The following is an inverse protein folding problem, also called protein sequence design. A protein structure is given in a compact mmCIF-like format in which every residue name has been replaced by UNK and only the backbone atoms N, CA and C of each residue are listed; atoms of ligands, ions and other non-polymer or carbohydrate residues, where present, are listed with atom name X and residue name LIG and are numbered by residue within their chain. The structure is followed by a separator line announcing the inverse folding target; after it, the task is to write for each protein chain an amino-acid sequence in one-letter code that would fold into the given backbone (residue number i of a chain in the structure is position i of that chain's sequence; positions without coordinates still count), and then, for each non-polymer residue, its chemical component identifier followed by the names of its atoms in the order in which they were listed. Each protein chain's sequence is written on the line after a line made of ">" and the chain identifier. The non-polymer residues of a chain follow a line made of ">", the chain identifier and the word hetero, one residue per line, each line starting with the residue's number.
data_IF_757149885546
#
_entry.id   IF_757149885546
#
_cell.length_a   1.000
_cell.length_b   1.000
_cell.length_c   1.000
_cell.angle_alpha   90.00
_cell.angle_beta   90.00
_cell.angle_gamma   90.00
#
_symmetry.space_group_name_H-M   'P 1'
#
loop_
_entity.id
_entity.type
_entity.pdbx_description
1 polymer ?
#
# COMPACT_ATOMS: atom_id res chain seq x y z
N UNK A 1 24.12 18.62 41.74
CA UNK A 1 22.61 18.94 40.68
C UNK A 1 23.14 19.32 39.21
N UNK A 2 23.25 18.15 38.83
CA UNK A 2 23.66 18.56 36.98
C UNK A 2 23.41 17.22 36.19
N UNK A 3 22.27 16.27 36.13
CA UNK A 3 21.96 15.21 35.90
C UNK A 3 20.66 16.10 34.88
N UNK A 4 20.53 16.80 35.00
CA UNK A 4 19.04 17.68 34.19
C UNK A 4 19.77 17.98 32.30
N UNK A 5 20.65 18.15 32.40
CA UNK A 5 20.99 18.25 30.64
C UNK A 5 21.46 16.55 30.26
N UNK A 6 21.33 15.32 30.85
CA UNK A 6 21.65 14.16 30.91
C UNK A 6 20.07 13.22 30.23
N UNK A 7 18.94 13.98 31.41
CA UNK A 7 17.84 13.27 31.25
C UNK A 7 16.77 14.15 30.03
N UNK A 8 17.11 15.65 29.95
CA UNK A 8 16.86 16.02 28.74
C UNK A 8 17.50 15.38 27.31
N UNK A 9 18.75 14.83 27.57
CA UNK A 9 19.20 13.84 25.95
C UNK A 9 18.56 12.68 25.72
N UNK A 10 17.88 12.50 26.79
CA UNK A 10 17.22 10.89 27.11
C UNK A 10 16.09 10.76 25.98
N UNK A 11 15.17 11.98 26.55
CA UNK A 11 14.09 12.31 25.84
C UNK A 11 14.17 12.64 24.22
N UNK A 12 15.01 12.94 23.58
CA UNK A 12 15.38 13.70 22.01
C UNK A 12 15.23 12.43 20.82
N UNK A 13 15.11 11.49 21.50
CA UNK A 13 15.06 10.02 20.52
C UNK A 13 13.71 9.42 20.50
N UNK A 14 12.81 10.27 20.47
CA UNK A 14 11.33 10.16 19.69
C UNK A 14 12.04 10.06 18.55
N UNK A 15 12.13 8.90 17.61
CA UNK A 15 12.16 9.00 16.13
C UNK A 15 10.68 8.96 15.86
N UNK A 16 10.50 9.83 15.05
CA UNK A 16 9.25 10.00 14.57
C UNK A 16 8.56 9.08 14.20
N UNK A 17 7.13 8.70 14.85
CA UNK A 17 6.66 7.37 13.83
C UNK A 17 6.25 8.22 12.70
N UNK A 18 6.32 7.62 11.28
CA UNK A 18 5.79 8.28 10.55
C UNK A 18 4.39 7.54 10.22
N UNK A 19 3.13 8.44 10.47
CA UNK A 19 1.88 7.69 10.19
C UNK A 19 2.00 6.56 8.86
N UNK A 20 0.86 6.26 9.20
CA UNK A 20 0.74 5.09 7.94
C UNK A 20 -0.31 5.29 7.04
N UNK A 21 -0.64 5.57 5.64
CA UNK A 21 -1.25 5.56 4.86
C UNK A 21 -2.67 5.50 5.11
N UNK A 22 -3.68 6.06 5.78
CA UNK A 22 -5.29 5.65 5.60
C UNK A 22 -5.89 5.51 4.61
N UNK A 23 -6.98 4.24 3.80
CA UNK A 23 -7.02 4.54 3.06
C UNK A 23 -9.20 4.10 3.13
N UNK A 24 -9.59 5.54 2.18
CA UNK A 24 -10.90 5.64 2.40
C UNK A 24 -11.14 4.84 1.28
N UNK A 25 -12.34 3.87 1.36
CA UNK A 25 -12.71 3.60 0.07
C UNK A 25 -14.60 3.66 0.89
N UNK A 26 -15.40 4.10 -0.71
CA UNK A 26 -16.91 4.36 -0.35
C UNK A 26 -17.38 2.83 0.01
N UNK A 27 -18.28 2.96 1.08
CA UNK A 27 -18.82 1.27 2.00
C UNK A 27 -19.55 0.64 0.98
N UNK A 28 -19.95 1.02 -0.58
CA UNK A 28 -20.85 0.36 -1.36
C UNK A 28 -21.01 1.24 -2.73
N UNK A 29 -21.16 0.76 -3.66
CA UNK A 29 -21.27 1.15 -4.84
C UNK A 29 -22.20 0.33 -6.10
N UNK A 30 -22.49 0.81 -6.87
CA UNK A 30 -23.88 -0.24 -8.04
C UNK A 30 -24.08 0.79 -9.48
N UNK A 31 -24.08 -0.17 -9.86
CA UNK A 31 -24.14 0.38 -11.85
C UNK A 31 -24.88 -0.93 -12.13
N UNK A 32 -25.12 -0.33 -13.80
CA UNK A 32 -26.33 -1.61 -14.27
C UNK A 32 -24.80 -2.38 -15.16
N UNK A 33 -25.24 -3.64 -15.23
CA UNK A 33 -25.00 -4.36 -16.12
C UNK A 33 -24.26 -3.81 -17.71
N UNK A 34 -23.17 -3.85 -18.43
CA UNK A 34 -22.50 -3.51 -19.46
C UNK A 34 -21.94 -1.82 -19.48
N UNK A 35 -22.00 -1.21 -18.37
CA UNK A 35 -22.13 -0.17 -17.77
C UNK A 35 -20.14 -0.41 -17.63
N UNK A 36 -19.30 1.27 -17.57
CA UNK A 36 -18.53 1.14 -16.64
C UNK A 36 -18.39 1.66 -15.30
N UNK A 37 -18.00 0.86 -14.57
CA UNK A 37 -17.81 1.80 -13.12
C UNK A 37 -16.84 1.84 -12.64
N UNK A 38 -16.45 3.03 -11.66
CA UNK A 38 -15.10 3.59 -11.33
C UNK A 38 -15.59 3.22 -9.33
N UNK A 39 -14.06 1.95 -8.99
CA UNK A 39 -14.20 2.14 -7.39
C UNK A 39 -13.28 2.93 -6.92
N UNK A 40 -13.33 3.49 -5.61
CA UNK A 40 -12.45 5.01 -5.57
C UNK A 40 -11.96 4.13 -4.43
N UNK A 41 -10.09 4.69 -4.43
CA UNK A 41 -9.51 4.57 -3.15
C UNK A 41 -8.57 5.68 -2.89
N UNK A 42 -9.62 6.33 -1.74
CA UNK A 42 -8.37 7.93 -1.36
C UNK A 42 -7.65 7.73 -0.35
N UNK A 43 -6.31 8.28 -0.11
CA UNK A 43 -5.36 8.55 0.41
C UNK A 43 -5.33 9.35 1.63
N UNK A 44 -5.42 9.60 3.08
CA UNK A 44 -5.42 10.15 3.56
C UNK A 44 -4.38 11.21 3.36
N UNK A 45 -4.40 12.87 3.49
CA UNK A 45 -3.74 13.86 3.36
C UNK A 45 -2.27 13.92 4.03
N UNK A 46 -2.20 13.64 4.76
CA UNK A 46 -0.87 12.81 5.04
C UNK A 46 0.24 12.51 4.06
N UNK A 47 -0.72 11.62 3.22
CA UNK A 47 0.29 11.03 2.44
C UNK A 47 -0.10 11.36 0.37
N UNK A 48 0.79 11.51 0.01
CA UNK A 48 0.89 11.24 -1.59
C UNK A 48 0.63 10.42 -2.59
N UNK A 49 -0.31 10.26 -2.97
CA UNK A 49 -0.55 8.73 -4.13
C UNK A 49 0.15 9.03 -5.18
N UNK A 50 0.54 10.01 -5.51
CA UNK A 50 1.33 9.97 -5.99
C UNK A 50 3.11 9.11 -6.60
N UNK A 51 3.63 8.44 -4.76
CA UNK A 51 4.71 8.05 -4.53
C UNK A 51 4.27 6.65 -4.24
N UNK A 52 3.14 6.44 -4.10
CA UNK A 52 2.81 4.99 -3.76
C UNK A 52 2.41 4.08 -5.11
N UNK A 53 2.64 2.50 -4.45
CA UNK A 53 1.68 1.71 -5.43
C UNK A 53 0.13 1.67 -5.17
N UNK A 54 -0.76 1.30 -6.14
CA UNK A 54 -2.08 1.03 -5.64
C UNK A 54 -2.58 -0.25 -6.03
N UNK A 55 -2.68 -1.24 -5.34
CA UNK A 55 -2.80 -2.61 -5.47
C UNK A 55 -4.55 -2.76 -5.31
N UNK A 56 -4.95 -3.65 -5.99
CA UNK A 56 -6.62 -3.39 -5.85
C UNK A 56 -6.85 -5.44 -6.00
N UNK A 57 -7.60 -5.85 -4.92
CA UNK A 57 -7.83 -7.34 -4.75
C UNK A 57 -9.52 -6.94 -5.00
N UNK A 58 -10.20 -8.28 -5.36
CA UNK A 58 -11.60 -8.73 -5.68
C UNK A 58 -11.85 -10.50 -4.70
N UNK A 59 -13.21 -10.17 -3.69
CA UNK A 59 -13.20 -10.97 -2.75
C UNK A 59 -14.74 -11.57 -3.28
N UNK A 60 -14.70 -12.63 -3.82
CA UNK A 60 -16.52 -12.93 -4.31
C UNK A 60 -16.55 -13.80 -2.54
N UNK A 61 -18.09 -13.69 -2.63
CA UNK A 61 -18.86 -14.54 -1.54
C UNK A 61 -17.93 -16.33 -1.49
N UNK A 62 -17.74 -16.73 -0.51
CA UNK A 62 -17.20 -17.84 0.19
C UNK A 62 -15.36 -18.00 -1.01
N UNK A 63 -14.84 -16.86 -1.33
CA UNK A 63 -13.41 -17.26 -2.18
C UNK A 63 -12.76 -16.12 -0.88
N UNK A 64 -11.48 -16.47 -1.26
CA UNK A 64 -10.05 -16.17 -0.58
C UNK A 64 -9.98 -14.48 -1.81
N UNK A 65 -9.56 -13.32 -1.21
CA UNK A 65 -9.29 -12.34 -1.66
C UNK A 65 -8.92 -12.52 -3.10
N UNK A 66 -8.66 -12.29 -4.44
CA UNK A 66 -7.87 -12.47 -5.34
C UNK A 66 -7.38 -10.88 -5.75
N UNK A 67 -5.97 -11.08 -6.15
CA UNK A 67 -5.25 -9.81 -6.52
C UNK A 67 -5.66 -9.43 -8.21
N UNK A 68 -6.08 -8.27 -8.30
CA UNK A 68 -6.52 -7.86 -9.21
C UNK A 68 -5.09 -7.02 -10.53
N UNK A 69 -4.59 -6.25 -10.01
CA UNK A 69 -4.01 -5.06 -10.71
C UNK A 69 -3.21 -4.37 -9.60
N UNK A 70 -1.62 -4.11 -9.88
CA UNK A 70 -1.11 -3.13 -9.22
C UNK A 70 -0.95 -1.78 -10.21
N UNK A 71 -1.20 -0.74 -9.95
CA UNK A 71 -0.79 0.61 -10.86
C UNK A 71 0.11 1.55 -10.07
N UNK A 72 0.84 1.94 -10.82
CA UNK A 72 1.57 3.33 -10.35
C UNK A 72 1.12 4.52 -11.26
N UNK A 73 1.64 3.74 -12.65
CA UNK A 73 1.44 5.05 -13.60
C UNK A 73 0.91 4.15 -15.16
N UNK A 74 0.87 4.70 -15.88
CA UNK A 74 0.50 4.11 -17.76
C UNK A 74 1.97 2.92 -18.01
N UNK A 75 2.58 3.49 -17.60
CA UNK A 75 4.40 2.73 -17.91
C UNK A 75 4.64 1.96 -17.14
N UNK A 76 4.24 1.82 -15.76
CA UNK A 76 4.14 0.77 -14.98
C UNK A 76 3.21 0.86 -13.61
N UNK A 77 3.12 -0.69 -14.37
CA UNK A 77 1.30 -1.26 -13.88
C UNK A 77 1.70 -2.61 -14.17
N UNK A 78 0.88 -3.83 -13.88
CA UNK A 78 0.82 -5.13 -13.38
C UNK A 78 -0.49 -5.63 -13.29
N UNK A 79 -0.82 -6.52 -14.21
CA UNK A 79 -2.09 -7.03 -13.84
C UNK A 79 -1.92 -8.69 -13.31
N UNK A 80 -2.97 -9.15 -12.54
CA UNK A 80 -2.91 -10.04 -11.47
C UNK A 80 -3.07 -11.61 -12.95
N UNK A 81 -2.59 -12.41 -12.17
CA UNK A 81 -2.89 -13.61 -13.29
C UNK A 81 -4.65 -13.79 -13.49
N UNK A 82 -4.39 -14.40 -14.92
CA UNK A 82 -5.76 -15.02 -15.61
C UNK A 82 -6.95 -13.34 -15.38
N UNK A 83 -6.42 -11.70 -14.88
CA UNK A 83 -7.26 -10.76 -14.85
C UNK A 83 -7.60 -10.44 -16.06
N UNK A 84 -9.39 -10.69 -16.42
CA UNK A 84 -9.74 -9.91 -17.92
C UNK A 84 -9.13 -8.31 -17.83
N UNK A 85 -8.86 -8.10 -19.14
CA UNK A 85 -8.63 -6.59 -19.58
C UNK A 85 -9.08 -5.68 -19.54
N UNK A 86 -10.75 -5.68 -19.21
CA UNK A 86 -11.58 -5.08 -18.65
C UNK A 86 -11.73 -4.45 -17.56
N UNK A 87 -10.18 -4.32 -16.60
CA UNK A 87 -10.36 -4.14 -15.24
C UNK A 87 -8.75 -2.92 -15.66
N UNK A 88 -8.64 -2.16 -15.13
CA UNK A 88 -7.69 -1.20 -15.21
C UNK A 88 -7.64 0.39 -14.08
N UNK A 89 -6.33 0.58 -14.02
CA UNK A 89 -6.09 1.83 -13.07
C UNK A 89 -5.69 2.60 -13.31
N UNK A 90 -6.01 3.98 -12.57
CA UNK A 90 -5.76 5.42 -12.05
C UNK A 90 -5.46 5.70 -11.31
N UNK A 91 -5.16 7.03 -11.07
CA UNK A 91 -4.91 7.90 -9.99
C UNK A 91 -5.49 9.46 -10.59
N UNK A 92 -5.81 10.20 -9.73
CA UNK A 92 -6.46 11.83 -9.70
C UNK A 92 -5.56 12.14 -8.37
N UNK A 93 -3.91 12.48 -8.58
CA UNK A 93 -3.02 12.97 -7.96
C UNK A 93 -4.09 14.42 -7.23
N UNK A 94 -4.56 14.96 -7.97
CA UNK A 94 -5.46 16.35 -7.06
C UNK A 94 -6.47 15.94 -6.11
N UNK A 95 -7.14 14.57 -6.39
CA UNK A 95 -7.75 14.14 -5.27
C UNK A 95 -6.97 13.08 -4.11
N UNK A 96 -5.69 12.80 -4.66
CA UNK A 96 -5.10 11.78 -4.03
C UNK A 96 -5.81 10.47 -3.65
N UNK A 97 -6.24 10.03 -4.87
CA UNK A 97 -7.10 8.93 -4.88
C UNK A 97 -6.43 7.92 -6.05
N UNK A 98 -6.94 6.72 -6.03
CA UNK A 98 -6.46 5.90 -6.77
C UNK A 98 -7.80 5.55 -7.15
N UNK A 99 -8.09 4.75 -8.33
CA UNK A 99 -9.45 4.08 -8.85
C UNK A 99 -8.92 2.74 -9.69
N UNK A 100 -9.89 1.72 -9.29
CA UNK A 100 -10.39 1.07 -10.65
C UNK A 100 -11.28 0.94 -11.11
N UNK A 101 -11.18 0.73 -12.56
CA UNK A 101 -11.85 1.18 -13.32
C UNK A 101 -12.39 -0.27 -14.37
N UNK A 102 -13.76 -1.06 -14.01
CA UNK A 102 -14.08 -2.05 -14.54
C UNK A 102 -15.13 -1.56 -15.51
N UNK A 103 -14.44 -1.95 -16.97
CA UNK A 103 -15.28 -1.44 -18.22
C UNK A 103 -16.22 -2.93 -18.48
N UNK A 104 -17.63 -2.85 -19.10
CA UNK A 104 -18.54 -3.83 -19.70
C UNK A 104 -18.78 -4.72 -18.23
N UNK A 105 -19.66 -4.25 -17.15
CA UNK A 105 -19.89 -4.67 -15.95
C UNK A 105 -20.91 -6.07 -15.77
N UNK A 106 -20.25 -7.08 -15.34
CA UNK A 106 -20.73 -8.24 -15.50
C UNK A 106 -21.52 -9.16 -13.88
N UNK A 107 -22.83 -10.00 -14.25
CA UNK A 107 -22.94 -10.14 -12.80
C UNK A 107 -21.82 -10.57 -11.93
N UNK A 108 -20.38 -11.35 -12.64
CA UNK A 108 -19.65 -12.16 -11.57
C UNK A 108 -18.75 -10.88 -11.28
N UNK A 109 -18.80 -9.76 -11.45
CA UNK A 109 -18.28 -8.48 -10.98
C UNK A 109 -18.88 -7.91 -9.41
N UNK A 110 -20.13 -8.86 -9.34
CA UNK A 110 -20.64 -8.51 -7.67
C UNK A 110 -19.82 -9.05 -6.64
N UNK A 111 -19.07 -8.37 -5.76
CA UNK A 111 -17.47 -8.21 -4.96
C UNK A 111 -17.34 -7.30 -3.87
N UNK A 112 -17.05 -7.69 -2.97
CA UNK A 112 -16.14 -7.04 -1.99
C UNK A 112 -14.65 -6.36 -3.03
N UNK A 113 -14.51 -5.25 -3.14
CA UNK A 113 -13.24 -4.67 -3.68
C UNK A 113 -12.73 -3.88 -2.60
N UNK A 114 -10.91 -4.23 -2.33
CA UNK A 114 -10.24 -3.88 -1.60
C UNK A 114 -9.36 -3.33 -2.14
N UNK A 115 -8.38 -1.90 -1.78
CA UNK A 115 -7.77 -1.46 -1.86
C UNK A 115 -6.41 -1.38 -0.88
N UNK A 116 -4.95 -2.04 -1.76
CA UNK A 116 -3.82 -1.44 -0.95
C UNK A 116 -2.95 -0.50 -1.28
N UNK A 117 -2.52 0.43 -0.53
CA UNK A 117 -1.14 0.89 -0.91
C UNK A 117 0.52 0.42 -0.41
N UNK A 118 1.72 0.41 -1.15
CA UNK A 118 3.02 0.03 -0.59
C UNK A 118 4.06 1.41 -1.19
N UNK A 119 4.44 1.64 -0.51
CA UNK A 119 6.02 2.84 -1.28
C UNK A 119 6.16 1.70 -2.45
N UNK A 120 6.57 3.01 -3.49
CA UNK A 120 7.66 2.40 -4.21
C UNK A 120 8.82 2.06 -4.16
N UNK A 121 9.44 1.16 -4.34
CA UNK A 121 11.24 0.69 -3.98
C UNK A 121 11.05 1.56 -5.05
N UNK A 122 11.73 2.47 -4.84
CA UNK A 122 12.71 3.76 -5.57
C UNK A 122 13.93 2.59 -5.16
N UNK A 123 14.61 2.00 -5.95
CA UNK A 123 15.98 1.16 -5.94
C UNK A 123 17.00 1.72 -4.49
N UNK A 124 16.41 1.01 -3.46
CA UNK A 124 16.73 1.77 -1.92
C UNK A 124 18.08 1.67 -1.86
N UNK A 125 18.59 2.79 -2.12
CA UNK A 125 20.16 2.87 -2.06
C UNK A 125 21.07 1.96 -0.70
N UNK A 126 22.28 1.52 -1.14
CA UNK A 126 23.12 0.38 -0.04
C UNK A 126 22.96 0.26 1.32
N UNK A 127 22.22 1.56 1.74
CA UNK A 127 22.46 1.89 3.35
C UNK A 127 20.98 1.13 4.06
N UNK A 128 20.12 1.01 3.15
CA UNK A 128 18.86 0.78 3.59
C UNK A 128 18.74 -0.86 3.66
N UNK A 129 19.54 -1.56 3.02
CA UNK A 129 20.06 -2.89 3.14
C UNK A 129 20.65 -3.31 4.10
N UNK A 130 21.69 -2.73 4.00
CA UNK A 130 22.85 -2.82 5.48
C UNK A 130 21.95 -2.92 6.77
N UNK A 131 21.08 -1.90 7.04
CA UNK A 131 20.11 -1.90 8.63
C UNK A 131 19.14 -3.53 8.65
N UNK A 132 18.80 -3.37 7.22
CA UNK A 132 17.59 -4.70 6.90
C UNK A 132 18.72 -6.41 7.07
N UNK A 133 19.90 -6.28 6.90
CA UNK A 133 20.62 -7.18 6.92
C UNK A 133 21.27 -7.36 8.12
N UNK A 134 21.33 -5.64 8.79
CA UNK A 134 22.04 -6.12 10.31
C UNK A 134 21.09 -6.51 11.27
N UNK A 135 19.91 -6.22 10.93
CA UNK A 135 18.72 -6.53 12.08
C UNK A 135 18.56 -8.32 11.93
N UNK A 136 18.96 -8.69 11.00
CA UNK A 136 18.33 -9.78 10.40
C UNK A 136 19.42 -10.98 10.85
N UNK A 137 20.53 -10.22 11.34
CA UNK A 137 22.13 -11.06 11.64
C UNK A 137 21.74 -11.69 13.37
N UNK A 138 21.19 -12.64 13.50
CA UNK A 138 21.30 -13.36 15.02
C UNK A 138 22.17 -13.41 15.76
N UNK A 139 22.74 -12.13 17.26
CA UNK A 139 23.66 -12.27 17.81
C UNK A 139 24.73 -13.47 18.15
N UNK A 140 25.68 -13.08 17.94
CA UNK A 140 26.44 -14.80 17.71
C UNK A 140 26.40 -14.38 19.75
N UNK A 141 27.04 -16.29 20.23
CA UNK A 141 26.79 -16.58 21.68
C UNK A 141 27.88 -16.10 22.29
N UNK A 142 27.74 -15.23 23.39
CA UNK A 142 29.00 -14.85 24.06
C UNK A 142 29.56 -16.00 24.68
N UNK A 143 30.56 -16.36 24.54
CA UNK A 143 31.23 -17.88 24.96
C UNK A 143 31.84 -17.46 25.86
N UNK A 144 31.31 -17.51 27.55
CA UNK A 144 32.10 -17.19 28.72
C UNK A 144 33.46 -18.59 28.80
N UNK A 145 34.61 -18.35 28.75
CA UNK A 145 35.44 -19.27 28.95
C UNK A 145 35.84 -19.08 30.22
N UNK A 146 36.38 -20.13 31.36
CA UNK A 146 36.42 -20.31 33.16
C UNK A 146 38.04 -18.94 33.08
#
# INVERSE_FOLDING_TARGET
>A
MSWTPVLLALLAHCTACDPQPVLNQPPSVSSSLGTTIRLACTLSSDHDVGVHNIYWYQQRAGHPPRFLLRYFSHSDKNQGPKVPPRFSGSKDLAKNTGYLSISDLQPEDEAVYFCAVGARDVEQGPEMQRERREEREPAAPVSQAP
#
